data_IF_911348982636
#
_entry.id   IF_911348982636
#
_cell.length_a   1.000
_cell.length_b   1.000
_cell.length_c   1.000
_cell.angle_alpha   90.00
_cell.angle_beta   90.00
_cell.angle_gamma   90.00
#
_symmetry.space_group_name_H-M   'P 1'
#
loop_
_entity.id
_entity.type
_entity.pdbx_description
1 polymer ?
#
# COMPACT_ATOMS: atom_id res chain seq x y z
N UNK A 1 15.52 16.53 9.79
CA UNK A 1 14.65 16.98 9.29
C UNK A 1 13.78 18.23 9.50
N UNK A 2 14.76 18.94 10.52
CA UNK A 2 14.22 20.33 11.39
C UNK A 2 14.60 21.61 10.51
N UNK A 3 14.88 21.79 9.47
CA UNK A 3 15.37 22.82 8.78
C UNK A 3 14.67 23.06 7.38
N UNK A 4 13.95 22.15 7.23
CA UNK A 4 12.52 22.10 5.64
C UNK A 4 11.85 23.03 6.19
N UNK A 5 11.69 24.20 5.34
CA UNK A 5 10.21 24.86 5.70
C UNK A 5 9.54 24.89 4.58
N UNK A 6 8.11 23.85 4.31
CA UNK A 6 7.43 24.16 3.37
C UNK A 6 6.35 25.11 3.19
N UNK A 7 6.20 25.79 1.97
CA UNK A 7 5.02 26.65 1.60
C UNK A 7 4.01 26.08 0.58
N UNK A 8 3.17 25.18 1.22
CA UNK A 8 2.07 24.35 0.51
C UNK A 8 1.15 25.40 -0.68
N UNK A 9 1.30 26.70 -0.43
CA UNK A 9 0.57 27.80 -1.10
C UNK A 9 1.32 28.36 -2.46
N UNK A 10 2.33 28.35 -2.17
CA UNK A 10 3.74 28.40 -3.26
C UNK A 10 3.95 27.40 -3.75
N UNK A 11 3.60 26.15 -3.16
CA UNK A 11 3.96 25.16 -3.35
C UNK A 11 6.15 24.65 -3.57
N UNK A 12 6.51 25.34 -2.95
CA UNK A 12 8.22 25.36 -2.51
C UNK A 12 8.43 25.08 -1.20
N UNK A 13 9.73 24.77 -1.53
CA UNK A 13 10.35 24.05 -0.17
C UNK A 13 11.56 24.77 -0.12
N UNK A 14 12.16 25.52 1.36
CA UNK A 14 13.35 26.41 1.51
C UNK A 14 14.19 25.45 2.39
N UNK A 15 15.04 24.86 2.43
CA UNK A 15 16.31 24.47 3.28
C UNK A 15 17.66 25.23 3.33
N UNK A 16 17.51 25.89 4.16
CA UNK A 16 18.56 27.22 4.23
C UNK A 16 18.69 28.44 3.29
N UNK A 17 19.29 28.41 2.63
CA UNK A 17 19.04 29.43 1.43
C UNK A 17 18.64 28.55 0.05
N UNK A 18 18.76 27.65 -0.04
CA UNK A 18 17.87 26.99 -1.26
C UNK A 18 16.55 26.81 -1.20
N UNK A 19 15.57 27.34 -2.57
CA UNK A 19 14.10 27.18 -2.61
C UNK A 19 14.19 25.81 -3.96
N UNK A 20 13.31 25.15 -3.68
CA UNK A 20 12.79 24.24 -4.52
C UNK A 20 11.42 24.25 -4.87
N UNK A 21 10.71 24.17 -5.81
CA UNK A 21 10.25 24.44 -6.43
C UNK A 21 9.23 22.75 -6.60
N UNK A 22 7.89 22.93 -6.88
CA UNK A 22 7.28 22.01 -7.40
C UNK A 22 7.51 21.22 -8.93
N UNK A 23 8.25 20.33 -8.83
CA UNK A 23 8.72 19.64 -10.44
C UNK A 23 10.13 19.78 -10.50
N UNK A 24 10.40 20.43 -9.31
CA UNK A 24 12.28 20.33 -8.97
C UNK A 24 13.01 18.49 -8.90
N UNK A 25 13.45 18.09 -9.53
CA UNK A 25 14.21 17.16 -8.77
C UNK A 25 15.16 17.38 -7.65
N UNK A 26 15.06 16.18 -6.71
CA UNK A 26 15.66 15.96 -5.61
C UNK A 26 16.29 14.43 -5.66
N UNK A 27 17.20 14.44 -4.87
CA UNK A 27 17.50 12.85 -4.46
C UNK A 27 17.79 12.90 -2.98
N UNK A 28 17.49 11.43 -2.41
CA UNK A 28 17.54 11.03 -0.86
C UNK A 28 17.94 10.25 -1.05
N UNK A 29 19.12 10.02 -0.06
CA UNK A 29 20.03 8.36 0.58
C UNK A 29 19.36 8.16 1.54
N UNK A 30 18.66 7.53 1.78
CA UNK A 30 17.78 6.46 3.07
C UNK A 30 18.52 5.60 3.88
N UNK A 31 19.59 5.82 3.55
CA UNK A 31 20.67 5.07 4.34
C UNK A 31 21.48 6.50 5.59
N UNK A 32 21.71 7.56 4.80
CA UNK A 32 22.17 8.44 5.53
C UNK A 32 21.31 9.43 5.99
N UNK A 33 20.47 9.54 5.64
CA UNK A 33 19.35 10.75 5.33
C UNK A 33 19.74 11.90 5.37
N UNK A 34 20.26 11.82 3.97
CA UNK A 34 21.09 12.66 3.20
C UNK A 34 19.81 13.30 1.94
N UNK A 35 19.55 14.43 1.82
CA UNK A 35 18.85 15.25 1.16
C UNK A 35 19.65 15.56 -0.34
N UNK A 36 19.70 15.75 -1.59
CA UNK A 36 20.55 15.77 -2.20
C UNK A 36 19.97 16.65 -3.42
N UNK A 37 20.23 18.12 -3.67
CA UNK A 37 19.72 18.81 -4.67
C UNK A 37 19.65 18.01 -6.22
N UNK A 38 18.61 17.80 -6.81
CA UNK A 38 19.24 17.70 -8.28
C UNK A 38 18.85 15.92 -8.84
N UNK A 39 19.03 15.94 -9.62
CA UNK A 39 18.20 14.39 -10.08
C UNK A 39 19.87 13.50 -10.04
N UNK A 40 19.87 12.09 -9.04
CA UNK A 40 20.86 11.28 -9.23
C UNK A 40 20.63 10.10 -10.27
N UNK A 41 20.96 9.76 -10.79
CA UNK A 41 20.60 8.53 -11.82
C UNK A 41 20.48 7.42 -10.74
N UNK A 42 19.69 6.48 -10.71
CA UNK A 42 19.57 5.05 -9.41
C UNK A 42 19.80 3.94 -10.58
N UNK A 43 20.19 2.43 -10.11
CA UNK A 43 20.51 1.92 -10.81
C UNK A 43 20.38 0.79 -10.03
N UNK A 44 19.58 -0.11 -10.99
CA UNK A 44 18.93 -1.51 -9.80
C UNK A 44 20.11 -2.36 -9.51
N UNK A 45 20.44 -2.78 -8.16
CA UNK A 45 21.69 -3.82 -7.54
C UNK A 45 21.51 -4.87 -8.51
N UNK A 46 22.92 -5.21 -8.35
CA UNK A 46 22.79 -6.78 -9.34
C UNK A 46 21.78 -8.21 -8.53
N UNK A 47 21.69 -7.73 -7.48
CA UNK A 47 20.90 -8.42 -6.72
C UNK A 47 19.51 -8.74 -7.55
N UNK A 48 18.84 -7.21 -7.23
CA UNK A 48 17.40 -6.76 -7.69
C UNK A 48 17.40 -7.50 -9.43
N UNK A 49 18.08 -7.07 -10.04
CA UNK A 49 18.37 -7.52 -11.61
C UNK A 49 18.45 -9.14 -11.61
N UNK A 50 19.50 -9.82 -10.88
CA UNK A 50 18.76 -10.89 -11.26
C UNK A 50 17.95 -11.69 -10.52
N UNK A 51 16.84 -11.29 -9.43
CA UNK A 51 16.03 -11.75 -9.19
C UNK A 51 14.66 -11.39 -9.60
N UNK A 52 14.53 -9.93 -9.31
CA UNK A 52 13.22 -9.36 -10.10
C UNK A 52 13.44 -9.24 -11.06
N UNK A 53 14.22 -9.14 -12.04
CA UNK A 53 14.37 -8.73 -13.81
C UNK A 53 15.11 -10.24 -14.68
N UNK A 54 15.43 -11.35 -14.01
CA UNK A 54 15.84 -12.03 -14.85
C UNK A 54 16.56 -12.09 -15.48
N UNK A 55 17.79 -10.66 -15.07
CA UNK A 55 19.02 -10.72 -16.00
C UNK A 55 20.17 -10.80 -15.59
N UNK A 56 21.47 -11.48 -16.38
CA UNK A 56 22.70 -12.48 -16.39
C UNK A 56 23.08 -11.58 -16.13
N UNK A 57 23.59 -11.27 -14.81
CA UNK A 57 24.49 -10.73 -13.99
C UNK A 57 25.70 -11.44 -13.96
N UNK A 58 27.00 -11.00 -14.57
CA UNK A 58 28.51 -11.96 -14.21
C UNK A 58 29.30 -10.44 -13.67
N UNK A 59 30.04 -11.13 -12.97
CA UNK A 59 31.50 -10.09 -12.13
C UNK A 59 31.08 -9.48 -10.83
N UNK A 60 29.53 -9.62 -10.80
CA UNK A 60 29.64 -8.97 -8.93
C UNK A 60 29.51 -9.88 -8.22
N UNK A 61 30.81 -9.65 -7.23
CA UNK A 61 31.35 -9.85 -6.37
C UNK A 61 29.90 -9.67 -5.23
N UNK A 62 29.01 -8.93 -5.06
CA UNK A 62 27.44 -8.51 -3.78
C UNK A 62 26.75 -9.76 -4.19
N UNK A 63 26.51 -10.25 -5.37
CA UNK A 63 25.72 -10.98 -5.67
C UNK A 63 26.20 -12.75 -5.05
N UNK A 64 27.40 -13.09 -5.55
CA UNK A 64 28.25 -14.46 -5.46
C UNK A 64 27.44 -14.36 -3.65
N UNK A 65 28.57 -13.23 -3.06
CA UNK A 65 27.90 -12.91 -1.55
C UNK A 65 26.69 -13.01 -1.03
N UNK A 66 25.90 -12.85 -1.63
CA UNK A 66 24.64 -12.51 -1.37
C UNK A 66 24.05 -14.11 -1.41
N UNK A 67 24.05 -14.56 -2.56
CA UNK A 67 23.54 -15.97 -2.62
C UNK A 67 24.23 -17.50 -1.95
N UNK A 68 25.54 -16.95 -1.43
CA UNK A 68 26.24 -17.71 -0.57
C UNK A 68 25.64 -17.58 1.03
N UNK A 69 25.39 -16.46 1.07
CA UNK A 69 24.68 -15.65 2.51
C UNK A 69 23.72 -16.43 2.83
N UNK A 70 22.88 -16.53 1.54
CA UNK A 70 21.39 -16.98 1.58
C UNK A 70 21.68 -18.62 1.67
N UNK A 71 22.23 -19.47 0.90
CA UNK A 71 22.68 -20.74 0.87
C UNK A 71 22.75 -21.12 2.57
N UNK A 72 23.48 -20.62 2.91
CA UNK A 72 24.19 -21.04 4.42
C UNK A 72 22.94 -20.55 5.55
N UNK A 73 21.91 -19.40 5.28
CA UNK A 73 20.98 -18.95 5.94
C UNK A 73 19.67 -20.05 6.01
N UNK A 74 19.50 -20.29 4.39
CA UNK A 74 18.52 -21.70 3.93
C UNK A 74 18.78 -22.87 5.46
N UNK A 75 19.99 -22.95 4.86
CA UNK A 75 20.56 -24.57 5.21
C UNK A 75 20.42 -24.54 6.90
N UNK A 76 21.31 -23.53 7.48
CA UNK A 76 20.62 -23.45 9.00
C UNK A 76 19.18 -22.63 9.95
N UNK A 77 18.78 -22.60 8.69
CA UNK A 77 17.20 -21.91 9.96
C UNK A 77 16.09 -22.87 9.59
N UNK A 78 15.76 -22.87 11.06
CA UNK A 78 14.59 -23.48 11.59
C UNK A 78 13.13 -22.71 11.34
N UNK A 79 13.12 -21.97 11.02
CA UNK A 79 11.99 -21.09 11.20
C UNK A 79 11.65 -20.75 9.50
N UNK A 80 10.27 -20.95 9.22
CA UNK A 80 9.85 -20.73 8.06
C UNK A 80 9.78 -19.38 7.28
N UNK A 81 10.56 -18.36 6.50
CA UNK A 81 10.40 -17.26 6.22
C UNK A 81 9.19 -16.29 5.11
N UNK A 82 7.84 -16.01 5.94
CA UNK A 82 6.85 -15.22 4.95
C UNK A 82 6.84 -14.08 4.61
N UNK A 83 5.81 -13.71 3.70
CA UNK A 83 6.13 -12.23 3.00
C UNK A 83 4.92 -12.31 3.94
N UNK A 84 4.79 -10.45 4.19
CA UNK A 84 3.31 -9.63 4.44
C UNK A 84 3.05 -9.12 2.55
N UNK A 85 2.89 -9.33 1.85
CA UNK A 85 2.18 -9.03 0.76
C UNK A 85 0.64 -9.33 0.38
N UNK A 86 0.17 -7.97 -0.37
CA UNK A 86 -1.23 -7.70 -0.71
C UNK A 86 -1.47 -7.93 -2.16
N UNK A 87 -0.79 -7.57 -3.06
CA UNK A 87 -0.55 -7.71 -4.09
C UNK A 87 -0.09 -8.84 -5.13
N UNK A 88 -0.66 -9.64 -6.32
CA UNK A 88 -0.16 -10.63 -6.94
C UNK A 88 1.70 -10.35 -7.11
N UNK A 89 1.89 -8.57 -7.63
CA UNK A 89 2.77 -8.46 -8.15
C UNK A 89 4.22 -8.68 -6.92
N UNK A 90 3.61 -8.06 -5.64
CA UNK A 90 4.38 -8.14 -4.10
C UNK A 90 4.62 -9.44 -3.76
N UNK A 91 3.72 -10.57 -4.19
CA UNK A 91 4.21 -12.12 -4.02
C UNK A 91 5.23 -13.06 -5.05
N UNK A 92 5.00 -12.06 -6.36
CA UNK A 92 6.17 -12.67 -7.40
C UNK A 92 7.29 -12.45 -6.62
N UNK A 93 7.55 -10.97 -7.06
CA UNK A 93 8.60 -10.44 -5.78
C UNK A 93 9.64 -11.12 -4.31
N UNK A 94 8.55 -11.71 -3.39
CA UNK A 94 8.88 -12.44 -2.76
C UNK A 94 9.23 -13.53 -2.40
N UNK A 95 8.53 -14.43 -3.53
CA UNK A 95 8.96 -15.97 -3.94
C UNK A 95 9.96 -15.58 -4.51
N UNK A 96 10.68 -14.39 -5.27
CA UNK A 96 11.64 -14.74 -6.37
C UNK A 96 13.23 -14.66 -5.12
N UNK A 97 12.80 -14.00 -3.89
CA UNK A 97 13.68 -13.55 -3.08
C UNK A 97 13.35 -14.99 -1.89
N UNK A 98 12.90 -15.66 -2.47
CA UNK A 98 12.65 -16.98 -1.64
C UNK A 98 11.49 -17.37 -0.36
N UNK A 99 10.71 -16.27 -0.60
CA UNK A 99 9.56 -16.52 0.95
C UNK A 99 8.29 -17.99 0.20
N UNK A 100 8.52 -18.42 1.09
CA UNK A 100 7.61 -19.60 1.44
C UNK A 100 6.01 -19.68 1.52
N UNK A 101 5.37 -18.65 1.67
CA UNK A 101 4.44 -18.34 1.95
C UNK A 101 3.91 -16.40 1.99
N UNK A 102 2.29 -16.15 2.03
CA UNK A 102 2.40 -15.21 2.70
C UNK A 102 1.70 -14.79 4.01
N UNK A 103 2.54 -14.60 4.98
CA UNK A 103 2.35 -14.84 6.28
C UNK A 103 1.10 -14.19 6.94
N UNK A 104 0.80 -12.84 6.02
CA UNK A 104 0.07 -11.92 5.98
C UNK A 104 -0.27 -10.93 4.53
N UNK A 105 -1.89 -11.13 4.23
CA UNK A 105 -2.06 -10.36 3.45
C UNK A 105 -3.50 -9.51 3.91
N UNK A 106 -3.23 -8.05 3.89
CA UNK A 106 -4.01 -7.08 4.32
C UNK A 106 -5.07 -6.56 3.27
N UNK A 107 -6.54 -7.14 3.71
CA UNK A 107 -7.38 -6.67 2.67
C UNK A 107 -7.58 -5.42 3.10
N UNK A 108 -6.98 -4.34 3.84
CA UNK A 108 -7.46 -2.93 3.87
C UNK A 108 -6.88 -2.35 2.65
N UNK A 109 -5.72 -2.63 2.43
CA UNK A 109 -5.00 -2.23 0.84
C UNK A 109 -5.76 -1.80 -0.28
N UNK A 110 -5.84 -3.79 -0.39
CA UNK A 110 -6.81 -3.88 -1.52
C UNK A 110 -8.35 -2.77 -1.93
N UNK A 111 -8.43 -2.00 -0.93
CA UNK A 111 -9.87 -0.93 -0.76
C UNK A 111 -9.47 0.79 -1.15
N UNK A 112 -8.30 0.68 -0.97
CA UNK A 112 -7.61 1.63 -1.10
C UNK A 112 -7.65 2.82 -2.84
N UNK A 113 -7.77 1.72 -3.82
CA UNK A 113 -7.90 2.25 -5.21
C UNK A 113 -8.79 3.22 -5.33
N UNK A 114 -8.66 3.85 -6.38
CA UNK A 114 -9.72 5.23 -6.84
C UNK A 114 -10.90 5.02 -6.81
N UNK A 115 -10.96 3.70 -7.96
CA UNK A 115 -12.70 3.25 -7.97
C UNK A 115 -13.11 2.24 -6.92
N UNK A 116 -12.49 1.87 -5.54
CA UNK A 116 -12.41 0.48 -4.54
C UNK A 116 -13.09 1.59 -3.41
N UNK A 117 -12.56 2.63 -3.06
CA UNK A 117 -12.32 3.29 -2.20
C UNK A 117 -14.24 3.66 -2.21
N UNK A 118 -14.58 4.35 -3.00
CA UNK A 118 -15.93 4.75 -3.04
C UNK A 118 -16.84 3.38 -2.38
N UNK A 119 -17.03 2.18 -3.40
CA UNK A 119 -17.61 1.11 -2.76
C UNK A 119 -18.00 1.08 -1.24
N UNK A 120 -16.37 0.77 -1.08
CA UNK A 120 -16.17 1.04 0.58
C UNK A 120 -17.18 1.88 1.26
N UNK A 121 -16.89 3.40 0.72
CA UNK A 121 -17.67 4.14 1.56
C UNK A 121 -18.82 4.19 1.81
N UNK A 122 -19.43 3.55 0.27
CA UNK A 122 -21.02 3.27 -0.08
C UNK A 122 -21.29 2.26 0.92
N UNK A 123 -20.60 1.25 1.28
CA UNK A 123 -21.03 0.06 2.08
C UNK A 123 -21.12 0.36 3.42
N UNK A 124 -19.98 1.54 3.68
CA UNK A 124 -20.34 2.15 5.48
C UNK A 124 -21.40 3.14 5.58
N UNK A 125 -21.90 3.66 4.91
CA UNK A 125 -22.75 4.62 4.60
C UNK A 125 -24.26 4.49 4.33
N UNK A 126 -24.08 3.33 4.13
CA UNK A 126 -25.53 2.33 3.58
C UNK A 126 -26.43 2.27 4.83
N UNK A 127 -27.85 3.11 4.57
CA UNK A 127 -28.58 2.86 5.85
C UNK A 127 -29.83 1.76 5.53
N UNK A 128 -30.04 1.05 3.76
CA UNK A 128 -30.50 0.08 4.10
C UNK A 128 -29.56 -1.16 3.80
N UNK A 129 -30.05 -2.37 4.76
CA UNK A 129 -29.61 -3.89 4.13
C UNK A 129 -29.50 -4.10 2.49
N UNK A 130 -30.24 -3.36 1.46
CA UNK A 130 -30.04 -3.66 -0.01
C UNK A 130 -29.19 -3.12 -0.61
N UNK A 131 -28.94 -1.43 -0.11
CA UNK A 131 -28.00 -0.99 -0.61
C UNK A 131 -26.83 -1.01 0.40
N UNK A 132 -26.41 -1.54 1.41
CA UNK A 132 -25.16 -2.24 1.81
C UNK A 132 -25.20 -3.66 1.07
N UNK A 133 -25.81 -4.30 1.02
CA UNK A 133 -25.43 -5.80 -0.38
C UNK A 133 -24.93 -5.04 -1.45
N UNK A 134 -25.54 -4.55 -2.33
CA UNK A 134 -25.15 -3.82 -3.23
C UNK A 134 -24.01 -3.43 -3.54
N UNK A 135 -23.42 -2.71 -2.53
CA UNK A 135 -22.16 -2.06 -2.26
C UNK A 135 -21.15 -3.55 -2.12
N UNK A 136 -21.61 -4.06 -1.03
CA UNK A 136 -20.75 -5.66 -0.77
C UNK A 136 -20.72 -6.46 -2.49
N UNK A 137 -21.32 -6.64 -3.04
CA UNK A 137 -21.59 -7.99 -4.21
C UNK A 137 -20.35 -6.93 -5.10
N UNK A 138 -19.95 -5.71 -5.21
CA UNK A 138 -19.56 -5.11 -5.87
C UNK A 138 -17.61 -5.09 -5.47
N UNK A 139 -17.85 -5.39 -4.21
CA UNK A 139 -16.46 -5.94 -2.79
C UNK A 139 -16.07 -6.88 -3.53
N UNK A 140 -17.28 -7.79 -3.48
CA UNK A 140 -16.79 -9.53 -3.63
C UNK A 140 -16.10 -9.53 -4.73
N UNK A 141 -16.89 -8.97 -6.07
CA UNK A 141 -16.23 -9.39 -7.57
C UNK A 141 -14.30 -8.69 -7.63
N UNK A 142 -14.34 -7.57 -6.91
CA UNK A 142 -12.87 -7.06 -6.77
C UNK A 142 -12.18 -7.98 -6.05
N UNK A 143 -12.46 -8.24 -4.86
CA UNK A 143 -11.72 -8.68 -3.89
C UNK A 143 -11.42 -10.34 -4.38
N UNK A 144 -12.47 -10.94 -5.59
CA UNK A 144 -12.41 -12.35 -6.10
C UNK A 144 -11.29 -12.14 -6.69
N UNK A 145 -11.18 -11.20 -7.83
CA UNK A 145 -9.96 -11.15 -8.68
C UNK A 145 -8.72 -11.04 -8.07
N UNK A 146 -8.78 -10.21 -7.15
CA UNK A 146 -6.90 -9.80 -6.55
C UNK A 146 -6.29 -11.01 -5.66
N UNK A 147 -7.38 -12.12 -4.85
CA UNK A 147 -7.23 -13.33 -4.25
C UNK A 147 -6.86 -13.84 -5.53
N UNK A 148 -7.62 -14.44 -6.48
CA UNK A 148 -7.25 -15.02 -7.84
C UNK A 148 -5.82 -15.02 -8.59
N UNK A 149 -5.14 -13.32 -8.45
CA UNK A 149 -4.12 -13.34 -9.01
C UNK A 149 -2.95 -13.71 -7.73
N UNK A 150 -3.00 -13.27 -6.30
CA UNK A 150 -2.23 -13.98 -5.42
C UNK A 150 -1.95 -15.15 -5.49
N UNK A 151 -3.18 -16.39 -5.18
CA UNK A 151 -3.28 -17.87 -5.27
C UNK A 151 -2.72 -18.13 -6.34
N UNK A 152 -2.89 -17.65 -7.80
CA UNK A 152 -2.58 -18.13 -8.79
C UNK A 152 -0.77 -17.93 -8.79
N UNK A 153 -0.28 -16.84 -8.01
CA UNK A 153 1.20 -16.71 -8.04
C UNK A 153 2.11 -17.30 -6.85
N UNK A 154 1.20 -17.77 -5.96
CA UNK A 154 1.48 -18.39 -4.68
C UNK A 154 1.99 -19.87 -5.11
N UNK A 155 0.76 -20.60 -6.49
CA UNK A 155 0.98 -21.83 -6.55
C UNK A 155 1.15 -23.14 -5.59
N UNK A 156 -0.06 -23.55 -4.53
CA UNK A 156 0.36 -24.27 -3.75
C UNK A 156 1.07 -23.91 -2.46
N UNK A 157 1.68 -22.55 -2.35
CA UNK A 157 2.56 -22.24 -0.96
C UNK A 157 1.26 -21.24 -0.77
N UNK A 158 1.54 -21.58 1.17
CA UNK A 158 0.57 -20.99 2.12
C UNK A 158 0.11 -19.21 1.90
N UNK A 159 -1.53 -19.10 1.98
CA UNK A 159 -1.37 -17.44 2.00
C UNK A 159 -2.27 -17.43 3.13
N UNK A 160 -2.06 -16.24 4.21
CA UNK A 160 -2.36 -16.07 5.46
C UNK A 160 -3.49 -14.90 5.29
N UNK A 161 -4.71 -14.83 4.87
CA UNK A 161 -5.71 -13.47 4.59
C UNK A 161 -5.97 -13.21 5.73
N UNK A 162 -5.74 -11.89 6.28
CA UNK A 162 -6.43 -10.75 7.65
C UNK A 162 -7.50 -10.38 6.96
N UNK A 163 -8.88 -10.77 7.97
CA UNK A 163 -9.96 -9.42 7.27
C UNK A 163 -10.02 -8.19 7.32
N UNK A 164 -10.64 -7.04 7.02
CA UNK A 164 -10.79 -5.94 7.50
C UNK A 164 -10.15 -6.02 9.16
N UNK A 165 -9.58 -4.65 9.27
CA UNK A 165 -9.28 -4.68 10.32
C UNK A 165 -8.73 -3.27 10.82
N UNK A 166 -8.73 -2.08 10.01
CA UNK A 166 -8.34 -1.07 10.38
C UNK A 166 -10.02 -0.14 10.61
N UNK A 167 -10.35 1.03 11.52
CA UNK A 167 -11.29 1.75 11.56
C UNK A 167 -12.30 2.20 10.65
N UNK A 168 -13.70 2.07 10.20
CA UNK A 168 -14.00 2.43 9.22
C UNK A 168 -13.83 3.74 9.13
N UNK A 169 -13.36 5.09 10.09
CA UNK A 169 -13.25 6.27 9.52
C UNK A 169 -12.29 6.25 8.65
N UNK A 170 -11.26 5.56 8.40
CA UNK A 170 -9.70 5.36 7.57
C UNK A 170 -10.49 5.31 6.17
N UNK A 171 -11.62 5.03 6.21
CA UNK A 171 -12.26 5.09 4.99
C UNK A 171 -12.82 6.08 4.39
N UNK A 172 -13.65 6.58 5.13
CA UNK A 172 -14.57 7.67 4.92
C UNK A 172 -14.20 9.07 4.07
N UNK A 173 -14.91 9.84 3.29
CA UNK A 173 -14.37 10.97 2.61
C UNK A 173 -14.01 11.75 3.75
N UNK A 174 -12.77 12.55 3.55
CA UNK A 174 -12.86 14.28 4.02
C UNK A 174 -12.79 15.32 3.17
N UNK A 175 -12.97 15.10 1.89
CA UNK A 175 -12.85 16.04 1.47
C UNK A 175 -14.33 16.48 0.44
N UNK A 176 -15.10 17.92 0.24
CA UNK A 176 -16.20 17.99 0.01
C UNK A 176 -16.85 17.17 -1.21
N UNK A 177 -15.40 16.91 -2.50
CA UNK A 177 -15.69 16.82 -3.32
C UNK A 177 -16.14 14.87 -2.95
N UNK A 178 -15.35 14.09 -2.15
CA UNK A 178 -15.56 13.17 -2.06
C UNK A 178 -16.98 13.09 -1.52
N UNK A 179 -17.12 13.42 -0.45
CA UNK A 179 -19.03 13.82 0.30
C UNK A 179 -19.70 13.22 -1.09
N UNK A 180 -19.80 14.26 -2.01
CA UNK A 180 -20.73 14.52 -3.32
C UNK A 180 -20.77 13.32 -3.70
N UNK A 181 -19.25 12.64 -4.17
CA UNK A 181 -19.40 11.74 -4.53
C UNK A 181 -20.03 10.42 -4.43
N UNK A 182 -19.87 10.39 -3.17
CA UNK A 182 -20.68 9.23 -2.23
C UNK A 182 -22.10 10.01 -2.00
N UNK A 183 -22.20 10.83 -2.00
CA UNK A 183 -23.88 10.99 -1.99
C UNK A 183 -24.74 10.65 -3.36
N UNK A 184 -23.95 10.79 -4.12
CA UNK A 184 -24.85 10.55 -5.66
C UNK A 184 -24.94 8.93 -5.44
N UNK A 185 -23.89 8.35 -5.27
CA UNK A 185 -23.75 7.04 -5.22
C UNK A 185 -25.23 5.73 -4.40
N UNK A 186 -25.14 7.10 -2.97
CA UNK A 186 -25.94 6.58 -2.08
C UNK A 186 -27.50 6.47 -2.61
N UNK A 187 -27.74 8.21 -3.99
CA UNK A 187 -28.73 8.68 -3.57
C UNK A 187 -29.60 9.36 -2.54
N UNK A 188 -28.16 10.13 -1.80
CA UNK A 188 -28.46 10.72 -0.57
C UNK A 188 -28.20 11.74 -0.47
N UNK A 189 -28.32 13.01 0.01
CA UNK A 189 -27.51 14.51 0.28
C UNK A 189 -26.51 14.70 0.68
N UNK A 190 -25.50 15.49 0.20
CA UNK A 190 -24.10 15.92 0.67
C UNK A 190 -24.59 15.72 2.17
N UNK A 191 -25.29 16.53 2.31
CA UNK A 191 -25.71 17.02 4.43
C UNK A 191 -26.23 15.63 5.28
N UNK A 192 -26.40 14.69 4.29
CA UNK A 192 -26.48 13.62 5.29
C UNK A 192 -25.37 12.62 5.24
N UNK A 193 -24.93 12.42 4.13
CA UNK A 193 -23.08 11.71 4.41
C UNK A 193 -22.54 12.70 5.22
N UNK A 194 -22.38 13.99 5.03
CA UNK A 194 -21.40 14.35 6.20
C UNK A 194 -21.77 14.19 7.55
N UNK A 195 -22.93 14.30 8.04
CA UNK A 195 -23.73 13.88 9.26
C UNK A 195 -23.22 12.63 9.96
N UNK A 196 -23.20 11.59 8.36
CA UNK A 196 -23.04 10.15 9.29
C UNK A 196 -21.91 9.81 9.34
N UNK A 197 -20.60 10.80 8.80
CA UNK A 197 -19.19 10.65 8.83
C UNK A 197 -18.65 10.75 10.03
N UNK A 198 -19.52 11.98 10.71
CA UNK A 198 -19.20 12.64 11.94
C UNK A 198 -19.60 11.88 12.71
N UNK A 199 -20.72 11.19 12.65
CA UNK A 199 -21.07 10.04 13.66
C UNK A 199 -19.92 8.69 13.80
N UNK A 200 -18.76 8.58 13.06
CA UNK A 200 -17.95 7.18 13.20
C UNK A 200 -17.08 7.94 13.51
N UNK A 201 -16.81 8.94 14.24
CA UNK A 201 -15.13 9.75 14.53
C UNK A 201 -14.86 9.51 16.21
N UNK A 202 -14.40 8.96 15.95
CA UNK A 202 -13.94 8.11 17.59
C UNK A 202 -12.64 9.17 17.73
N UNK A 203 -12.58 8.84 18.83
CA UNK A 203 -11.83 9.81 19.99
C UNK A 203 -10.14 9.04 20.07
N UNK A 204 -10.44 7.87 20.34
CA UNK A 204 -9.33 7.16 19.85
C UNK A 204 -9.12 5.45 18.70
N UNK A 205 -9.27 6.39 17.46
CA UNK A 205 -9.19 4.72 16.76
C UNK A 205 -8.42 3.51 16.78
N UNK A 206 -7.38 3.31 17.77
CA UNK A 206 -6.44 2.31 17.74
C UNK A 206 -7.43 1.29 19.01
N UNK A 207 -8.41 1.97 19.55
CA UNK A 207 -9.17 0.71 20.63
C UNK A 207 -10.60 1.63 20.80
N UNK A 208 -11.09 1.35 18.98
CA UNK A 208 -12.64 1.59 18.78
C UNK A 208 -13.28 0.33 17.88
N UNK A 209 -13.90 0.89 17.31
CA UNK A 209 -14.91 0.21 16.30
C UNK A 209 -13.95 -0.24 14.60
N UNK A 210 -13.43 -1.64 15.18
CA UNK A 210 -12.76 -2.61 13.90
C UNK A 210 -13.33 -3.83 13.60
#
# INVERSE_FOLDING_TARGET
>A
CGDIEINYKEKSMKVGDLTLKEGDDISIDGFVGEVINGHIDSRPSSVVRRYLHGETVQGSQSLVIFDKIMEWADHFREIKVYTNADLPEQCKQAIAFGAQGVGLCRTEHMFFGEDRINVVRSMILARTDEARNHALSKLLEMQREDFLGIFSVMDGKAVTIRCIDPPLHEFLPHTDAEIEDVAKELQQSPEEVKHAVEDYQEFNPMLGMR
#
